data_IF_616262619325
#
_entry.id   IF_616262619325
#
_cell.length_a   1.000
_cell.length_b   1.000
_cell.length_c   1.000
_cell.angle_alpha   90.00
_cell.angle_beta   90.00
_cell.angle_gamma   90.00
#
_symmetry.space_group_name_H-M   'P 1'
#
loop_
_entity.id
_entity.type
_entity.pdbx_description
1 polymer ?
#
# COMPACT_ATOMS: atom_id res chain seq x y z
N UNK A 1 -23.16 -17.07 4.98
CA UNK A 1 -21.83 -15.93 5.69
C UNK A 1 -20.58 -16.66 6.17
N UNK A 2 -19.49 -16.76 5.31
CA UNK A 2 -18.47 -17.38 5.40
C UNK A 2 -17.70 -16.62 6.42
N UNK A 3 -17.48 -16.65 7.64
CA UNK A 3 -16.32 -16.04 8.72
C UNK A 3 -15.53 -17.66 8.68
N UNK A 4 -13.88 -17.18 8.66
CA UNK A 4 -13.01 -17.49 8.86
C UNK A 4 -13.00 -17.52 10.16
N UNK A 5 -11.17 -18.62 10.70
CA UNK A 5 -11.50 -18.61 11.96
C UNK A 5 -10.09 -17.62 12.08
N UNK A 6 -9.66 -16.55 12.64
CA UNK A 6 -8.22 -15.71 12.86
C UNK A 6 -7.26 -16.36 13.42
N UNK A 7 -6.07 -16.39 12.58
CA UNK A 7 -4.66 -16.22 13.22
C UNK A 7 -4.52 -14.95 14.06
N UNK A 8 -3.13 -15.14 14.71
CA UNK A 8 -2.17 -14.42 15.77
C UNK A 8 -3.25 -13.80 16.68
N UNK A 9 -3.84 -14.85 17.60
CA UNK A 9 -4.71 -14.63 19.04
C UNK A 9 -4.11 -15.50 20.47
N UNK A 10 -3.91 -15.07 21.66
CA UNK A 10 -4.12 -16.08 23.06
C UNK A 10 -5.39 -15.57 23.67
N UNK A 11 -5.70 -16.47 24.59
CA UNK A 11 -6.35 -16.33 25.91
C UNK A 11 -5.51 -15.39 26.94
N UNK A 12 -5.97 -14.94 27.62
CA UNK A 12 -5.69 -13.58 28.87
C UNK A 12 -6.03 -14.35 29.93
N UNK A 13 -4.97 -14.46 30.87
CA UNK A 13 -5.72 -15.19 32.61
C UNK A 13 -7.16 -14.59 33.00
N UNK A 14 -7.39 -13.64 32.62
CA UNK A 14 -8.53 -12.44 32.87
C UNK A 14 -9.72 -12.83 32.17
N UNK A 15 -9.40 -14.07 31.29
CA UNK A 15 -10.42 -14.48 30.59
C UNK A 15 -10.86 -13.94 28.95
N UNK A 16 -10.13 -12.73 28.78
CA UNK A 16 -9.95 -12.04 27.54
C UNK A 16 -9.63 -13.08 26.47
N UNK A 17 -9.73 -12.49 25.02
CA UNK A 17 -8.56 -12.51 24.26
C UNK A 17 -7.49 -11.33 23.63
N UNK A 18 -6.61 -11.50 23.83
CA UNK A 18 -5.78 -10.67 23.07
C UNK A 18 -5.73 -11.12 21.22
N UNK A 19 -5.98 -10.39 20.58
CA UNK A 19 -5.32 -10.34 18.73
C UNK A 19 -4.02 -9.35 19.02
N UNK A 20 -3.05 -10.80 18.39
CA UNK A 20 -1.69 -10.15 18.45
C UNK A 20 -1.19 -9.88 16.95
N UNK A 21 -2.33 -9.49 16.03
CA UNK A 21 -1.66 -9.53 14.22
C UNK A 21 -1.11 -8.00 14.46
N UNK A 22 -1.05 -7.14 15.08
CA UNK A 22 -1.04 -6.01 14.78
C UNK A 22 -0.84 -4.75 16.61
N UNK A 23 -0.14 -4.20 16.27
CA UNK A 23 0.77 -3.28 17.46
C UNK A 23 -0.70 -2.90 18.51
N UNK A 24 -1.88 -2.66 17.82
CA UNK A 24 -3.26 -2.50 18.66
C UNK A 24 -3.38 -3.99 20.15
N UNK A 25 -3.29 -4.82 19.43
CA UNK A 25 -3.13 -5.93 20.89
C UNK A 25 -4.06 -5.86 21.13
N UNK A 26 -5.34 -5.70 20.49
CA UNK A 26 -6.77 -5.06 21.31
C UNK A 26 -7.06 -6.97 21.72
N UNK A 27 -7.59 -6.49 23.34
CA UNK A 27 -8.03 -7.77 24.40
C UNK A 27 -9.72 -7.30 24.44
N UNK A 28 -10.19 -8.16 23.93
CA UNK A 28 -11.67 -8.70 23.37
C UNK A 28 -12.38 -9.54 24.47
N UNK A 29 -13.56 -8.86 24.95
CA UNK A 29 -14.46 -10.11 25.50
C UNK A 29 -15.65 -10.59 24.35
N UNK A 30 -16.56 -11.64 25.23
CA UNK A 30 -16.92 -12.08 23.98
C UNK A 30 -17.57 -11.06 23.39
N UNK A 31 -18.19 -11.00 21.81
CA UNK A 31 -19.38 -10.52 21.33
C UNK A 31 -17.90 -9.30 20.85
N UNK A 32 -17.29 -9.03 21.63
CA UNK A 32 -16.53 -7.72 21.02
C UNK A 32 -15.39 -7.59 20.05
N UNK A 33 -15.40 -6.67 18.83
CA UNK A 33 -14.74 -6.55 17.97
C UNK A 33 -13.36 -5.80 18.33
N UNK A 34 -12.27 -5.61 17.19
CA UNK A 34 -11.09 -4.94 17.40
C UNK A 34 -11.21 -3.54 16.97
N UNK A 35 -10.64 -2.67 17.23
CA UNK A 35 -10.12 -1.60 16.57
C UNK A 35 -10.49 -1.29 15.03
N UNK A 36 -9.85 -2.24 14.62
CA UNK A 36 -9.85 -2.84 12.98
C UNK A 36 -11.55 -3.26 12.51
N UNK A 37 -12.43 -3.37 13.28
CA UNK A 37 -13.86 -4.03 13.30
C UNK A 37 -14.01 -5.24 12.91
N UNK A 38 -13.39 -5.54 12.11
CA UNK A 38 -13.37 -6.92 11.48
C UNK A 38 -13.37 -8.08 12.07
N UNK A 39 -11.94 -7.81 13.28
CA UNK A 39 -11.54 -9.76 13.48
C UNK A 39 -12.70 -8.84 15.12
N UNK A 40 -13.47 -10.33 15.38
CA UNK A 40 -14.62 -10.40 16.32
C UNK A 40 -14.02 -11.74 17.68
N UNK A 41 -14.24 -11.01 18.66
CA UNK A 41 -14.22 -12.39 19.40
C UNK A 41 -16.16 -12.99 19.37
N UNK A 42 -15.59 -14.92 18.70
CA UNK A 42 -17.08 -15.53 18.48
C UNK A 42 -16.62 -16.89 19.34
N UNK A 43 -17.63 -17.53 20.12
CA UNK A 43 -17.34 -19.15 20.32
C UNK A 43 -16.10 -18.93 21.14
N UNK A 44 -15.37 -18.14 22.09
CA UNK A 44 -14.25 -18.29 22.34
C UNK A 44 -12.90 -18.05 22.00
N UNK A 45 -12.86 -17.92 20.19
CA UNK A 45 -11.60 -17.37 19.08
C UNK A 45 -11.99 -16.05 18.83
N UNK A 46 -11.09 -15.93 17.66
CA UNK A 46 -11.14 -14.25 16.98
C UNK A 46 -11.63 -15.09 15.51
N UNK A 47 -12.67 -14.59 15.17
CA UNK A 47 -12.85 -14.91 13.68
C UNK A 47 -12.88 -13.64 12.81
N UNK A 48 -12.21 -13.57 11.65
CA UNK A 48 -12.45 -12.53 10.64
C UNK A 48 -13.84 -12.60 10.25
N UNK A 49 -14.38 -11.75 9.70
CA UNK A 49 -15.92 -11.71 10.03
C UNK A 49 -16.07 -10.68 8.27
N UNK A 50 -14.71 -10.64 7.50
CA UNK A 50 -15.10 -10.31 6.49
C UNK A 50 -14.69 -11.13 4.96
N UNK A 51 -13.86 -12.34 5.63
CA UNK A 51 -13.63 -13.47 4.91
C UNK A 51 -14.48 -13.76 3.87
N UNK A 52 -13.79 -13.54 2.09
CA UNK A 52 -14.98 -13.59 1.22
C UNK A 52 -16.23 -12.52 0.65
N UNK A 53 -15.72 -11.54 1.72
CA UNK A 53 -16.24 -10.32 1.41
C UNK A 53 -15.75 -9.53 1.19
N UNK A 54 -15.93 -8.40 -0.13
CA UNK A 54 -14.79 -7.20 -0.09
C UNK A 54 -15.45 -6.08 -0.94
N UNK A 55 -14.90 -5.06 -1.41
CA UNK A 55 -15.79 -3.83 -2.02
C UNK A 55 -14.63 -3.17 -2.46
N UNK A 56 -15.30 -2.47 -3.63
CA UNK A 56 -14.48 -1.28 -4.58
C UNK A 56 -13.41 -1.89 -5.85
N UNK A 57 -13.91 -2.90 -6.02
CA UNK A 57 -13.56 -3.46 -6.93
C UNK A 57 -13.03 -2.74 -8.61
N UNK A 58 -11.56 -2.13 -8.83
CA UNK A 58 -11.80 -1.23 -10.12
C UNK A 58 -10.56 -2.11 -10.49
N UNK A 59 -10.58 -1.74 -11.40
CA UNK A 59 -9.08 -2.09 -12.15
C UNK A 59 -8.19 -0.21 -12.77
N UNK A 60 -7.24 -0.78 -12.40
CA UNK A 60 -6.46 0.83 -11.72
C UNK A 60 -5.38 0.59 -12.50
N UNK A 61 -4.63 1.92 -12.83
CA UNK A 61 -3.24 1.31 -13.21
C UNK A 61 -2.36 1.33 -12.06
N UNK A 62 -1.03 0.57 -12.50
CA UNK A 62 -0.02 0.22 -11.16
C UNK A 62 0.55 1.40 -10.51
N UNK A 63 0.85 2.59 -10.92
CA UNK A 63 1.42 3.31 -10.71
C UNK A 63 0.50 4.04 -9.45
N UNK A 64 -0.87 3.79 -10.14
CA UNK A 64 -2.06 4.44 -8.64
C UNK A 64 -1.54 3.61 -7.57
N UNK A 65 -1.16 2.95 -7.16
CA UNK A 65 -0.55 2.01 -5.93
C UNK A 65 0.63 2.49 -5.13
N UNK A 66 1.26 3.79 -5.37
CA UNK A 66 2.38 4.20 -6.07
C UNK A 66 3.56 3.11 -6.38
N UNK A 67 3.44 2.13 -7.23
CA UNK A 67 4.29 1.31 -7.65
C UNK A 67 4.59 1.80 -9.09
N UNK A 68 6.04 2.44 -9.30
CA UNK A 68 6.44 3.43 -10.58
C UNK A 68 7.47 2.09 -11.20
N UNK A 69 7.71 1.31 -10.42
CA UNK A 69 9.20 0.49 -10.69
C UNK A 69 8.68 -0.90 -10.41
N UNK A 70 7.36 -1.26 -10.83
CA UNK A 70 6.76 -2.38 -10.53
C UNK A 70 6.11 -2.54 -11.76
N UNK A 71 6.18 -2.93 -12.89
CA UNK A 71 5.60 -3.19 -13.62
C UNK A 71 5.05 -1.62 -14.72
N UNK A 72 5.75 -0.99 -15.31
CA UNK A 72 5.42 0.19 -15.30
C UNK A 72 4.03 0.28 -16.29
N UNK A 73 2.61 0.88 -16.25
CA UNK A 73 1.92 1.15 -17.33
C UNK A 73 0.74 -0.35 -17.16
N UNK A 74 1.64 -1.42 -16.09
CA UNK A 74 0.30 -2.62 -16.26
C UNK A 74 -0.68 -2.46 -15.70
N UNK A 75 -2.20 -3.25 -15.71
CA UNK A 75 -3.39 -3.04 -14.89
C UNK A 75 -3.52 -3.94 -13.60
N UNK A 76 -3.76 -3.17 -13.16
CA UNK A 76 -3.92 -3.86 -11.40
C UNK A 76 -5.42 -3.69 -10.95
N UNK A 77 -5.91 -5.32 -10.52
CA UNK A 77 -7.25 -5.07 -10.06
C UNK A 77 -7.06 -4.80 -8.36
N UNK A 78 -7.98 -3.52 -7.89
CA UNK A 78 -7.86 -3.34 -6.72
C UNK A 78 -9.08 -3.28 -5.93
N UNK A 79 -8.90 -4.02 -4.82
CA UNK A 79 -9.94 -4.05 -3.63
C UNK A 79 -9.53 -4.06 -2.58
N UNK A 80 -11.10 -3.78 -1.18
CA UNK A 80 -10.49 -3.66 -0.06
C UNK A 80 -11.60 -3.95 0.76
N UNK A 81 -11.40 -4.33 2.34
CA UNK A 81 -12.80 -4.58 2.85
C UNK A 81 -13.18 -3.52 3.88
N UNK A 82 -14.11 -3.74 4.83
CA UNK A 82 -14.35 -2.77 6.17
C UNK A 82 -13.32 -2.68 6.80
N UNK A 83 -13.18 -1.59 7.35
CA UNK A 83 -12.31 -0.72 8.71
C UNK A 83 -11.02 -0.86 8.19
N UNK A 84 -10.01 -0.63 9.32
CA UNK A 84 -8.48 -0.38 9.36
C UNK A 84 -8.16 -0.51 10.93
N UNK A 85 -6.77 -1.30 10.93
CA UNK A 85 -6.20 -1.14 11.92
C UNK A 85 -5.40 0.73 13.10
N UNK A 86 -5.53 1.49 11.53
CA UNK A 86 -5.15 3.04 11.81
C UNK A 86 -6.75 3.66 12.00
N UNK A 87 -6.21 4.83 12.67
CA UNK A 87 -7.62 5.73 12.74
C UNK A 87 -7.16 7.14 11.98
N UNK A 88 -6.03 7.27 11.31
CA UNK A 88 -5.60 8.40 10.48
C UNK A 88 -6.78 9.52 10.34
N UNK A 89 -6.85 11.04 10.82
CA UNK A 89 -7.96 11.76 10.49
C UNK A 89 -7.96 12.37 9.43
N UNK A 90 -6.42 12.44 8.23
CA UNK A 90 -6.81 12.14 7.10
C UNK A 90 -7.47 11.70 6.27
N UNK A 91 -7.86 10.38 6.12
CA UNK A 91 -8.10 9.15 5.69
C UNK A 91 -9.07 9.55 4.52
N UNK A 92 -8.50 9.62 2.87
CA UNK A 92 -9.28 9.52 1.98
C UNK A 92 -10.37 8.38 1.61
N UNK A 93 -9.77 7.45 2.37
CA UNK A 93 -10.79 5.85 1.87
C UNK A 93 -11.91 6.07 3.53
N UNK A 94 -12.22 6.90 3.80
CA UNK A 94 -12.36 6.82 5.61
C UNK A 94 -14.23 6.37 5.28
N UNK A 95 -15.14 6.05 4.07
CA UNK A 95 -16.01 5.56 3.95
C UNK A 95 -15.95 4.24 4.38
N UNK A 96 -15.06 3.47 3.53
CA UNK A 96 -14.49 2.08 3.53
C UNK A 96 -13.58 1.77 5.09
N UNK A 97 -12.81 2.36 5.03
CA UNK A 97 -11.81 2.37 6.16
C UNK A 97 -12.53 2.30 7.73
N UNK A 98 -13.32 3.18 7.60
CA UNK A 98 -14.63 3.47 9.39
C UNK A 98 -15.91 3.24 8.90
N UNK A 99 -15.93 2.15 7.89
CA UNK A 99 -17.39 1.62 7.87
C UNK A 99 -17.94 0.28 8.65
N UNK A 100 -19.17 0.63 9.73
CA UNK A 100 -19.07 -0.43 10.20
C UNK A 100 -20.03 -1.37 9.93
N UNK A 101 -20.72 -1.31 8.41
CA UNK A 101 -21.99 -1.67 8.10
C UNK A 101 -21.43 -3.10 6.70
N UNK A 102 -20.93 -3.94 7.59
CA UNK A 102 -20.25 -4.67 6.41
C UNK A 102 -21.31 -5.51 5.50
N UNK A 103 -22.73 -5.56 5.78
CA UNK A 103 -23.29 -6.17 4.73
C UNK A 103 -24.10 -5.37 3.28
N UNK A 104 -23.84 -3.84 3.74
CA UNK A 104 -24.43 -3.39 2.27
C UNK A 104 -23.44 -3.14 1.26
N UNK A 105 -21.80 -3.11 1.88
CA UNK A 105 -21.01 -2.34 0.87
C UNK A 105 -20.00 -3.89 0.63
N UNK A 106 -20.23 -4.95 0.55
CA UNK A 106 -19.13 -6.44 0.15
C UNK A 106 -19.94 -7.24 -0.83
N UNK A 107 -19.57 -7.23 -1.78
CA UNK A 107 -19.90 -8.20 -2.85
C UNK A 107 -19.15 -9.62 -2.08
N UNK A 108 -20.10 -10.72 -2.54
CA UNK A 108 -19.10 -12.21 -2.21
C UNK A 108 -18.13 -12.34 -3.25
N UNK A 109 -16.86 -12.33 -2.66
CA UNK A 109 -15.77 -12.84 -3.50
C UNK A 109 -14.96 -13.66 -3.22
N UNK A 110 -14.94 -14.95 -3.07
CA UNK A 110 -13.98 -16.07 -3.09
C UNK A 110 -12.74 -15.72 -3.64
N UNK A 111 -11.60 -15.95 -3.01
CA UNK A 111 -10.16 -15.82 -3.44
C UNK A 111 -10.04 -16.53 -5.28
N UNK A 112 -10.57 -17.64 -5.29
CA UNK A 112 -10.48 -18.00 -6.41
C UNK A 112 -11.33 -16.72 -7.58
N UNK A 113 -12.74 -16.31 -7.24
CA UNK A 113 -13.38 -15.77 -8.34
C UNK A 113 -12.80 -14.50 -8.18
N UNK A 114 -11.63 -14.05 -7.35
CA UNK A 114 -11.03 -12.79 -7.59
C UNK A 114 -9.37 -13.03 -8.39
N UNK A 115 -9.01 -14.19 -8.46
CA UNK A 115 -8.00 -14.62 -8.86
C UNK A 115 -8.38 -14.63 -10.67
N UNK A 116 -9.85 -15.04 -10.44
CA UNK A 116 -10.70 -15.49 -12.30
C UNK A 116 -10.97 -14.55 -12.33
N UNK A 117 -11.29 -13.07 -11.97
CA UNK A 117 -11.74 -11.57 -12.37
C UNK A 117 -10.35 -11.14 -12.96
N UNK A 118 -9.27 -10.75 -12.04
CA UNK A 118 -7.97 -9.90 -12.45
C UNK A 118 -7.59 -10.72 -14.02
N UNK A 119 -7.89 -12.49 -13.90
CA UNK A 119 -7.19 -13.08 -15.24
C UNK A 119 -8.32 -12.62 -15.94
N UNK A 120 -9.49 -12.62 -16.39
CA UNK A 120 -10.89 -12.60 -17.39
C UNK A 120 -10.30 -10.92 -17.80
N UNK A 121 -9.96 -9.97 -16.97
CA UNK A 121 -9.56 -8.76 -17.14
C UNK A 121 -8.01 -8.58 -17.55
N UNK A 122 -7.40 -9.29 -17.94
CA UNK A 122 -6.18 -9.20 -18.02
C UNK A 122 -5.15 -8.55 -17.35
N UNK A 123 -5.69 -8.44 -16.04
CA UNK A 123 -4.87 -8.00 -14.96
C UNK A 123 -3.53 -8.06 -14.79
N UNK A 124 -2.40 -7.80 -14.20
CA UNK A 124 -1.37 -8.65 -14.14
C UNK A 124 -0.80 -8.94 -13.06
N UNK A 125 -1.61 -8.06 -12.31
CA UNK A 125 -1.16 -8.20 -10.74
C UNK A 125 -3.02 -8.51 -10.01
N UNK A 126 -3.15 -8.28 -8.59
CA UNK A 126 -4.32 -8.12 -7.36
C UNK A 126 -3.33 -6.91 -6.28
N UNK A 127 -4.08 -5.70 -6.21
CA UNK A 127 -3.68 -5.21 -4.84
C UNK A 127 -4.58 -5.13 -4.18
N UNK A 128 -4.66 -5.43 -2.78
CA UNK A 128 -5.04 -5.38 -1.27
C UNK A 128 -4.84 -3.82 -0.77
N UNK A 129 -5.68 -3.16 -1.14
CA UNK A 129 -5.26 -1.24 -0.54
C UNK A 129 -6.65 -0.66 -0.45
N UNK A 130 -6.85 0.31 0.06
CA UNK A 130 -8.07 1.16 0.10
C UNK A 130 -7.93 1.25 1.90
N UNK A 131 -8.53 -0.08 2.35
CA UNK A 131 -7.90 0.18 3.98
C UNK A 131 -6.36 -1.09 4.18
N UNK A 132 -6.11 -1.21 5.32
CA UNK A 132 -4.93 -2.14 5.47
C UNK A 132 -4.43 -2.89 5.55
N UNK A 133 -4.23 -4.19 4.31
CA UNK A 133 -4.61 -5.20 4.10
C UNK A 133 -4.03 -6.57 5.23
N UNK A 134 -3.26 -5.34 6.45
CA UNK A 134 -3.52 -6.95 7.65
C UNK A 134 -4.30 -6.91 8.37
N UNK A 135 -5.81 -6.27 8.14
CA UNK A 135 -6.50 -6.50 9.19
C UNK A 135 -7.58 -8.32 8.43
N UNK A 136 -7.63 -7.98 7.50
CA UNK A 136 -8.14 -9.21 6.42
C UNK A 136 -6.75 -10.58 6.20
N UNK A 137 -5.99 -10.71 6.66
CA UNK A 137 -4.26 -11.42 6.63
C UNK A 137 -5.28 -12.60 5.73
N UNK A 138 -5.62 -13.59 6.61
CA UNK A 138 -6.19 -14.54 6.13
C UNK A 138 -6.35 -14.43 4.91
N UNK A 139 -7.65 -14.11 4.48
CA UNK A 139 -8.44 -13.94 3.56
C UNK A 139 -7.47 -13.24 2.13
N UNK A 140 -6.81 -12.56 2.72
CA UNK A 140 -5.30 -11.56 1.62
C UNK A 140 -4.15 -12.87 1.05
N UNK A 141 -3.91 -13.68 2.27
CA UNK A 141 -2.84 -14.78 2.05
C UNK A 141 -3.63 -15.78 1.07
N UNK A 142 -5.32 -16.31 1.42
CA UNK A 142 -5.79 -17.20 0.27
C UNK A 142 -6.00 -16.63 -1.03
N UNK A 143 -6.17 -14.99 -1.19
CA UNK A 143 -6.35 -14.66 -2.43
C UNK A 143 -5.09 -14.71 -3.36
N UNK A 144 -3.54 -14.53 -2.38
CA UNK A 144 -2.38 -14.26 -2.87
C UNK A 144 -2.05 -15.58 -3.74
N UNK A 145 -2.37 -16.55 -2.85
CA UNK A 145 -1.74 -17.97 -3.45
C UNK A 145 -3.18 -18.65 -4.59
N UNK A 146 -4.56 -18.00 -4.71
CA UNK A 146 -5.23 -18.29 -5.34
C UNK A 146 -4.63 -17.26 -7.40
N UNK A 147 -4.13 -16.35 -6.42
CA UNK A 147 -3.59 -15.35 -7.78
C UNK A 147 -2.06 -15.80 -8.46
N UNK A 148 -1.60 -16.07 -7.67
CA UNK A 148 0.07 -17.06 -7.81
C UNK A 148 -0.11 -18.08 -8.59
N UNK A 149 -1.39 -19.08 -8.59
CA UNK A 149 -1.67 -20.15 -9.32
C UNK A 149 -2.27 -19.73 -10.70
N UNK A 150 -2.91 -19.47 -10.84
CA UNK A 150 -3.33 -18.35 -11.49
C UNK A 150 -2.25 -17.10 -12.79
N UNK A 151 -1.19 -17.27 -11.97
CA UNK A 151 0.02 -16.76 -12.94
C UNK A 151 -0.44 -14.77 -12.81
N UNK A 152 -0.99 -14.51 -12.02
CA UNK A 152 -1.27 -12.98 -11.43
C UNK A 152 -0.58 -12.88 -9.88
N UNK A 153 0.09 -11.78 -10.03
CA UNK A 153 1.21 -11.14 -8.93
C UNK A 153 0.30 -10.44 -7.85
N UNK A 154 0.63 -10.72 -6.59
CA UNK A 154 -0.28 -10.17 -5.23
C UNK A 154 1.13 -8.66 -4.46
N UNK A 155 -0.24 -7.75 -4.98
CA UNK A 155 0.49 -6.06 -4.27
C UNK A 155 0.00 -5.75 -2.68
N UNK A 156 0.72 -5.63 -2.01
CA UNK A 156 0.32 -5.04 -1.00
C UNK A 156 0.43 -2.93 -1.15
N UNK A 157 -0.72 -2.58 -0.48
CA UNK A 157 -0.82 -1.07 -0.09
C UNK A 157 -1.05 -0.96 1.18
N UNK A 158 -0.19 -0.68 2.05
CA UNK A 158 -0.18 -1.01 3.97
C UNK A 158 0.49 -0.14 3.99
N UNK A 159 0.48 0.26 5.40
CA UNK A 159 0.42 1.35 6.69
C UNK A 159 1.60 0.76 7.01
N UNK A 160 2.35 -0.98 6.44
CA UNK A 160 3.05 -1.80 7.60
C UNK A 160 2.91 -1.74 8.84
N UNK A 161 1.95 -1.62 9.71
CA UNK A 161 0.98 -1.41 11.15
C UNK A 161 0.94 -3.10 11.24
N UNK A 162 2.24 -4.12 11.08
CA UNK A 162 1.71 -5.35 11.67
C UNK A 162 3.14 -5.93 12.84
N UNK A 163 2.51 -7.04 13.39
CA UNK A 163 3.36 -7.20 14.29
C UNK A 163 4.35 -8.54 14.28
N UNK A 164 5.66 -8.71 14.44
CA UNK A 164 6.86 -9.90 13.89
C UNK A 164 6.40 -10.84 12.73
N UNK A 165 5.59 -11.67 13.48
CA UNK A 165 5.07 -13.07 13.41
C UNK A 165 3.85 -12.99 12.42
N UNK A 166 2.95 -12.32 12.01
CA UNK A 166 2.01 -12.35 10.89
C UNK A 166 3.17 -11.42 9.83
N UNK A 167 3.57 -10.52 9.73
CA UNK A 167 4.44 -9.54 9.13
C UNK A 167 5.18 -10.64 8.26
N UNK A 168 5.67 -11.88 9.00
CA UNK A 168 6.39 -12.69 7.87
C UNK A 168 5.46 -13.80 7.39
N UNK A 169 4.85 -14.48 7.47
CA UNK A 169 3.62 -14.85 6.85
C UNK A 169 2.99 -14.06 5.67
N UNK A 170 2.36 -12.77 5.87
CA UNK A 170 1.63 -11.76 5.07
C UNK A 170 2.98 -11.31 3.93
N UNK A 171 3.70 -11.05 4.17
CA UNK A 171 4.52 -10.59 2.97
C UNK A 171 5.42 -11.81 1.98
N UNK A 172 5.55 -12.87 2.67
CA UNK A 172 5.77 -14.02 2.15
C UNK A 172 4.91 -14.74 1.16
N UNK A 173 3.53 -13.92 0.72
CA UNK A 173 2.85 -14.31 -0.27
C UNK A 173 2.75 -12.78 -1.09
N UNK A 174 3.26 -11.86 -0.92
CA UNK A 174 3.94 -10.58 -1.84
C UNK A 174 4.80 -10.56 -2.99
N UNK A 175 4.32 -10.12 -3.70
CA UNK A 175 5.25 -9.66 -5.12
C UNK A 175 5.73 -8.30 -4.90
N UNK A 176 5.06 -7.76 -4.69
CA UNK A 176 5.51 -6.05 -4.34
C UNK A 176 4.48 -5.68 -3.24
N UNK A 177 4.89 -4.42 -3.07
CA UNK A 177 4.09 -3.43 -1.34
C UNK A 177 4.69 -2.17 -1.55
N UNK A 178 3.82 -1.17 -1.88
CA UNK A 178 3.97 0.14 -1.24
C UNK A 178 3.14 0.37 0.67
N UNK A 179 3.96 1.17 1.07
CA UNK A 179 4.69 1.13 2.92
C UNK A 179 3.88 2.28 2.69
N UNK A 180 2.92 2.82 3.56
CA UNK A 180 2.92 4.41 3.99
C UNK A 180 3.70 4.62 4.93
N UNK A 181 4.66 5.19 4.96
CA UNK A 181 6.07 6.03 5.60
C UNK A 181 4.98 7.70 6.24
N UNK A 182 3.30 7.71 7.30
CA UNK A 182 3.16 8.39 6.69
C UNK A 182 3.18 9.78 7.11
N UNK A 183 4.60 9.68 8.08
CA UNK A 183 5.47 10.71 8.79
C UNK A 183 6.75 10.25 9.50
N UNK A 184 8.11 11.17 10.18
CA UNK A 184 9.12 10.64 10.87
C UNK A 184 8.85 10.59 11.94
N UNK A 185 7.39 11.43 12.69
CA UNK A 185 7.59 11.25 14.19
C UNK A 185 6.14 10.62 14.87
N UNK A 186 6.81 10.67 16.27
CA UNK A 186 5.81 9.77 16.85
C UNK A 186 5.08 10.47 17.09
N UNK A 187 4.89 11.38 17.87
CA UNK A 187 3.75 12.46 17.69
C UNK A 187 2.53 12.51 16.44
N UNK A 188 3.38 12.66 15.55
CA UNK A 188 2.10 12.35 14.07
C UNK A 188 1.44 10.88 14.40
N UNK A 189 2.16 9.71 14.33
CA UNK A 189 1.74 8.55 14.32
C UNK A 189 0.50 8.26 15.38
N UNK A 190 0.99 8.36 16.92
CA UNK A 190 0.17 9.04 17.79
C UNK A 190 -0.75 9.79 17.85
N UNK A 191 -1.19 10.99 17.20
CA UNK A 191 -1.72 12.16 17.64
C UNK A 191 -2.90 12.16 16.11
N UNK A 192 -2.04 11.55 14.79
CA UNK A 192 -2.96 11.67 13.60
C UNK A 192 -3.27 10.75 13.03
N UNK A 193 -2.50 9.70 13.43
CA UNK A 193 -2.61 8.59 12.63
C UNK A 193 -3.45 7.25 13.77
N UNK A 194 -2.80 7.25 14.94
CA UNK A 194 -3.53 6.62 16.50
C UNK A 194 -2.58 5.11 16.16
N UNK A 195 -1.34 5.18 16.05
CA UNK A 195 -0.46 4.40 16.17
C UNK A 195 0.43 4.75 16.56
N UNK A 196 2.09 4.06 16.29
CA UNK A 196 3.17 4.14 16.44
C UNK A 196 4.10 4.01 14.88
N UNK A 197 5.26 4.97 15.26
CA UNK A 197 6.17 5.14 13.89
C UNK A 197 7.17 3.50 14.35
N UNK A 198 7.55 3.13 15.14
CA UNK A 198 8.86 2.02 15.52
C UNK A 198 8.22 0.71 14.74
N UNK A 199 6.89 0.08 14.75
CA UNK A 199 6.62 -0.64 14.18
C UNK A 199 6.43 -0.84 12.78
N UNK A 200 6.53 0.29 12.18
CA UNK A 200 6.37 0.56 10.34
C UNK A 200 7.88 0.43 10.05
N UNK A 201 8.52 1.45 11.07
CA UNK A 201 9.92 1.17 10.56
C UNK A 201 10.44 -0.27 10.54
N UNK A 202 10.53 -1.45 12.02
CA UNK A 202 10.58 -2.49 11.83
C UNK A 202 10.33 -3.22 10.22
N UNK A 203 8.92 -3.15 10.03
CA UNK A 203 7.92 -3.34 8.93
C UNK A 203 9.23 -3.42 7.86
N UNK A 204 9.34 -1.72 7.56
CA UNK A 204 10.21 -1.64 6.29
C UNK A 204 11.53 -2.14 6.31
N UNK A 205 12.17 -2.60 6.81
CA UNK A 205 13.41 -2.82 7.23
C UNK A 205 13.41 -4.10 6.71
N UNK A 206 12.44 -5.00 7.42
CA UNK A 206 12.10 -6.67 7.47
C UNK A 206 11.98 -6.75 5.87
N UNK A 207 10.45 -5.97 5.36
CA UNK A 207 10.79 -6.35 4.04
C UNK A 207 11.80 -5.97 3.30
N UNK A 208 12.63 -4.85 3.40
CA UNK A 208 13.96 -4.66 2.41
C UNK A 208 14.84 -5.94 2.67
N UNK A 209 15.16 -6.43 3.85
CA UNK A 209 16.75 -7.30 3.91
C UNK A 209 15.59 -8.69 4.08
N UNK A 210 14.59 -9.18 4.40
CA UNK A 210 14.39 -10.46 4.63
C UNK A 210 13.37 -10.69 3.74
N UNK A 211 13.05 -10.35 2.50
CA UNK A 211 12.22 -10.80 1.53
C UNK A 211 12.80 -10.37 0.31
N UNK A 212 12.02 -10.94 -0.66
CA UNK A 212 12.13 -10.25 -2.43
C UNK A 212 10.84 -9.77 -2.63
N UNK A 213 10.51 -9.41 -1.81
CA UNK A 213 9.40 -8.09 -2.17
C UNK A 213 9.88 -7.09 -2.58
N UNK A 214 9.55 -6.37 -3.86
CA UNK A 214 9.96 -5.14 -4.05
C UNK A 214 9.31 -4.09 -3.38
N UNK A 215 9.88 -3.12 -2.90
CA UNK A 215 9.62 -2.27 -1.82
C UNK A 215 9.08 -0.45 -2.52
N UNK A 216 8.35 0.06 -2.57
CA UNK A 216 8.24 1.46 -2.67
C UNK A 216 7.40 2.12 -1.44
N UNK A 217 7.84 3.53 -1.17
CA UNK A 217 7.21 4.34 -0.38
C UNK A 217 6.51 5.57 -0.57
N UNK A 218 5.33 5.49 0.29
CA UNK A 218 4.53 6.77 0.01
C UNK A 218 4.32 7.55 1.34
N UNK A 219 4.45 8.56 1.13
CA UNK A 219 4.13 9.99 2.55
C UNK A 219 3.08 10.47 1.52
N UNK A 220 2.35 11.03 2.14
CA UNK A 220 1.08 12.08 1.66
C UNK A 220 1.82 13.06 2.88
N UNK A 221 1.91 14.19 2.16
CA UNK A 221 2.68 15.43 2.53
C UNK A 221 1.49 16.11 3.25
N UNK A 222 1.28 16.34 4.81
CA UNK A 222 0.04 17.29 5.16
C UNK A 222 0.92 18.30 5.72
N UNK A 223 0.54 19.70 5.43
CA UNK A 223 1.16 21.06 5.88
C UNK A 223 1.28 21.22 6.96
N UNK A 224 2.02 21.97 7.16
CA UNK A 224 2.01 21.69 9.32
C UNK A 224 2.33 20.87 9.85
N UNK A 225 2.14 19.66 9.25
CA UNK A 225 2.28 18.76 10.47
C UNK A 225 3.47 17.69 10.40
N UNK A 226 3.63 17.04 8.57
CA UNK A 226 5.13 16.33 8.44
C UNK A 226 5.47 17.08 7.09
N UNK A 227 5.57 18.10 7.04
CA UNK A 227 6.47 18.59 5.41
C UNK A 227 7.53 19.59 6.14
N UNK A 228 7.72 19.64 7.43
CA UNK A 228 9.25 20.70 7.45
C UNK A 228 10.11 20.00 6.75
N UNK A 229 11.51 21.04 6.53
CA UNK A 229 12.78 20.49 6.19
C UNK A 229 13.23 19.96 6.94
N UNK A 230 13.42 20.02 8.26
CA UNK A 230 14.13 18.98 8.96
C UNK A 230 13.52 17.44 9.53
N UNK A 231 12.49 17.26 9.68
CA UNK A 231 11.88 15.78 9.38
C UNK A 231 11.78 15.22 7.99
N UNK A 232 11.91 16.09 6.72
CA UNK A 232 12.42 15.18 5.47
C UNK A 232 13.04 14.99 5.43
N UNK A 233 14.50 15.68 5.78
CA UNK A 233 15.71 15.52 6.14
C UNK A 233 16.13 14.17 6.89
N UNK A 234 15.71 13.87 7.80
CA UNK A 234 15.96 12.87 9.00
C UNK A 234 15.04 11.48 8.34
N UNK A 235 13.72 11.85 8.10
CA UNK A 235 12.97 10.81 7.35
C UNK A 235 13.87 9.69 5.93
N UNK A 236 14.39 10.87 5.01
CA UNK A 236 14.87 10.68 3.50
C UNK A 236 16.46 10.12 3.78
N UNK A 237 17.29 10.53 4.85
CA UNK A 237 18.51 9.68 5.13
C UNK A 237 18.00 8.67 6.12
N UNK A 238 17.32 8.54 6.98
CA UNK A 238 17.30 7.06 7.51
C UNK A 238 16.65 5.90 6.18
N UNK A 239 15.74 6.31 5.23
CA UNK A 239 15.70 5.63 4.24
C UNK A 239 16.84 5.29 3.15
N UNK A 240 17.61 6.03 3.21
CA UNK A 240 18.90 5.61 2.14
C UNK A 240 19.85 5.24 3.78
N UNK A 241 20.06 4.74 4.68
CA UNK A 241 21.03 4.89 5.61
C UNK A 241 20.14 3.37 5.86
N UNK A 242 18.89 2.98 6.18
CA UNK A 242 18.42 1.52 6.32
C UNK A 242 17.97 0.67 5.56
N UNK A 243 17.25 1.36 4.01
CA UNK A 243 16.96 0.74 3.13
C UNK A 243 17.34 1.12 1.95
N UNK A 244 18.26 1.38 1.78
CA UNK A 244 19.23 1.98 0.85
C UNK A 244 18.79 2.76 -0.22
N UNK A 245 19.47 3.35 -1.19
CA UNK A 245 19.28 4.44 -2.43
C UNK A 245 18.35 3.85 -3.36
N UNK A 246 17.84 3.09 -3.66
CA UNK A 246 17.06 2.82 -4.44
C UNK A 246 15.53 1.71 -4.14
N UNK A 247 15.30 2.03 -2.66
CA UNK A 247 13.78 1.95 -2.88
C UNK A 247 13.13 3.52 -2.79
N UNK A 248 12.46 3.36 -3.85
CA UNK A 248 11.43 4.71 -4.39
C UNK A 248 10.46 5.28 -3.65
N UNK A 249 10.61 6.50 -3.44
CA UNK A 249 9.91 7.68 -2.53
C UNK A 249 8.80 8.18 -3.06
N UNK A 250 7.30 8.36 -2.66
CA UNK A 250 6.31 9.09 -3.66
C UNK A 250 5.82 10.54 -2.35
N UNK A 251 6.09 11.54 -2.30
CA UNK A 251 5.35 12.26 -1.76
C UNK A 251 4.39 13.00 -2.68
N UNK A 252 3.06 12.34 -1.89
CA UNK A 252 2.06 12.59 -2.51
C UNK A 252 1.42 13.44 -1.71
N UNK A 253 0.20 14.80 -2.81
CA UNK A 253 -0.41 15.78 -1.86
C UNK A 253 -1.35 15.30 -1.07
N UNK A 254 -1.80 15.75 -0.31
CA UNK A 254 -3.06 16.17 0.63
C UNK A 254 -3.86 16.75 0.27
N UNK A 255 -5.16 16.68 0.01
CA UNK A 255 -6.36 17.30 0.41
C UNK A 255 -7.13 17.21 1.39
N UNK A 256 -7.76 18.15 1.78
CA UNK A 256 -8.86 18.11 3.20
C UNK A 256 -9.73 16.75 2.54
N UNK A 257 -9.88 16.04 4.09
CA UNK A 257 -10.79 15.03 4.42
C UNK A 257 -11.05 14.70 5.76
N UNK A 258 -12.40 14.17 5.84
CA UNK A 258 -12.73 12.94 6.91
C UNK A 258 -12.53 14.39 8.21
N UNK A 259 -11.79 14.13 9.03
CA UNK A 259 -11.34 15.33 10.17
C UNK A 259 -10.81 15.81 10.00
N UNK A 260 -10.09 16.26 8.71
CA UNK A 260 -8.95 17.59 8.26
C UNK A 260 -9.23 18.48 7.40
N UNK A 261 -10.45 18.57 7.20
CA UNK A 261 -11.52 19.81 6.33
C UNK A 261 -10.98 20.92 6.70
N UNK A 262 -10.01 21.29 7.86
CA UNK A 262 -9.67 22.45 8.41
C UNK A 262 -8.08 23.39 7.69
N UNK A 263 -7.55 21.88 7.27
CA UNK A 263 -6.05 21.80 6.52
C UNK A 263 -5.80 22.56 5.11
N UNK A 264 -5.04 23.33 4.88
CA UNK A 264 -5.01 23.65 3.09
C UNK A 264 -4.49 22.33 2.59
N UNK A 265 -4.77 22.08 1.41
CA UNK A 265 -4.36 21.74 0.57
C UNK A 265 -2.80 21.42 0.43
N UNK A 266 -2.13 20.63 0.29
CA UNK A 266 -0.58 20.57 -0.24
C UNK A 266 -0.32 20.89 -1.61
N UNK A 267 0.39 22.41 -1.29
CA UNK A 267 0.95 22.83 -2.30
C UNK A 267 1.99 22.02 -3.55
N UNK A 268 1.95 22.21 -5.00
CA UNK A 268 3.07 21.22 -5.77
C UNK A 268 4.63 21.75 -5.66
N UNK A 269 4.70 22.91 -4.83
CA UNK A 269 6.18 23.05 -4.43
C UNK A 269 6.35 23.16 -3.08
N UNK A 270 5.55 22.35 -2.47
CA UNK A 270 6.14 21.64 -0.96
C UNK A 270 6.47 20.09 -1.74
N UNK A 271 5.83 19.74 -2.40
CA UNK A 271 6.21 18.34 -3.01
C UNK A 271 7.07 18.24 -3.80
N UNK A 272 7.60 19.32 -4.64
CA UNK A 272 9.15 19.48 -5.32
C UNK A 272 9.98 19.83 -4.27
N UNK A 273 9.86 20.25 -3.42
CA UNK A 273 10.82 20.60 -2.35
C UNK A 273 10.93 19.75 -1.45
N UNK A 274 10.21 18.83 -1.40
CA UNK A 274 10.43 17.27 -0.60
C UNK A 274 11.17 16.18 -1.30
N UNK A 275 10.37 16.02 -2.54
CA UNK A 275 11.30 15.73 -3.73
C UNK A 275 13.10 15.76 -3.34
N UNK A 276 13.28 17.54 -4.07
CA UNK A 276 14.74 17.74 -4.00
C UNK A 276 15.11 17.64 -2.49
N UNK A 277 14.74 17.26 -1.53
CA UNK A 277 15.23 16.99 0.00
C UNK A 277 15.61 16.04 -0.09
N UNK A 278 14.52 14.83 -0.69
CA UNK A 278 14.91 13.02 -1.00
C UNK A 278 16.25 12.99 -1.82
N UNK A 279 16.57 13.61 -3.00
CA UNK A 279 17.56 13.01 -4.02
C UNK A 279 18.58 13.63 -3.23
N UNK A 280 19.04 15.24 -2.88
CA UNK A 280 19.94 15.56 -2.20
C UNK A 280 20.42 14.82 -0.64
N UNK A 281 19.84 14.10 -0.18
CA UNK A 281 20.20 13.18 0.58
C UNK A 281 20.59 11.87 -0.10
N UNK A 282 20.54 11.56 -1.11
CA UNK A 282 20.66 10.32 -2.00
C UNK A 282 19.74 9.31 -2.46
N UNK A 283 18.54 9.57 -1.69
CA UNK A 283 17.39 9.01 -2.64
C UNK A 283 17.38 8.78 -3.98
N UNK A 284 17.50 7.99 -4.86
CA UNK A 284 17.69 7.44 -6.72
C UNK A 284 16.06 7.76 -6.89
N UNK A 285 15.15 7.38 -6.57
CA UNK A 285 14.30 7.34 -7.45
C UNK A 285 13.03 8.33 -6.36
N UNK A 286 12.74 9.65 -6.46
CA UNK A 286 11.75 10.37 -5.65
C UNK A 286 10.59 10.68 -6.60
N UNK A 287 9.78 11.02 -6.47
CA UNK A 287 8.66 11.22 -6.95
C UNK A 287 7.43 12.06 -6.51
N UNK A 288 6.47 13.26 -7.44
CA UNK A 288 5.88 13.79 -6.47
C UNK A 288 3.93 13.03 -7.18
N UNK A 289 3.11 13.29 -6.27
CA UNK A 289 2.21 12.31 -6.95
C UNK A 289 0.67 12.74 -6.38
N UNK A 290 -0.45 12.69 -6.45
CA UNK A 290 -1.31 13.21 -6.52
C UNK A 290 -1.56 14.34 -7.06
N UNK A 291 -0.64 15.30 -8.14
CA UNK A 291 -0.28 16.91 -8.91
C UNK A 291 -0.23 16.52 -10.21
N UNK A 292 -0.59 17.16 -10.84
CA UNK A 292 0.15 17.18 -12.54
C UNK A 292 1.60 18.06 -12.47
N UNK A 293 2.50 17.15 -12.55
CA UNK A 293 3.91 17.19 -12.65
C UNK A 293 4.72 16.62 -13.56
N UNK A 294 4.77 16.38 -14.94
CA UNK A 294 5.28 15.17 -15.24
C UNK A 294 6.72 15.30 -14.96
N UNK A 295 7.84 16.28 -14.53
CA UNK A 295 8.81 16.45 -13.95
C UNK A 295 9.10 15.56 -13.03
N UNK A 296 8.43 15.54 -11.64
CA UNK A 296 8.34 14.54 -10.72
C UNK A 296 7.69 13.84 -10.92
N UNK A 297 6.87 13.28 -11.69
CA UNK A 297 6.41 11.96 -12.12
C UNK A 297 7.39 10.94 -12.54
N UNK A 298 8.15 11.34 -13.52
CA UNK A 298 8.94 10.55 -13.99
C UNK A 298 10.16 10.23 -13.37
N UNK A 299 10.84 9.10 -13.87
CA UNK A 299 11.82 7.98 -13.42
C UNK A 299 13.41 9.01 -14.32
N UNK A 300 14.14 8.93 -13.59
CA UNK A 300 15.05 9.78 -14.09
C UNK A 300 16.70 8.56 -13.82
N UNK A 301 17.24 8.44 -15.08
CA UNK A 301 18.76 7.80 -14.34
C UNK A 301 19.63 7.94 -12.97
N UNK A 302 19.88 7.73 -12.32
CA UNK A 302 20.92 8.04 -11.46
C UNK A 302 22.20 8.88 -11.85
N UNK A 303 22.66 7.79 -12.59
CA UNK A 303 24.13 8.06 -13.14
C UNK A 303 24.26 9.29 -14.47
N UNK A 304 23.48 9.46 -15.35
CA UNK A 304 23.70 10.63 -16.11
C UNK A 304 22.58 11.65 -16.37
N UNK A 305 21.36 11.07 -15.45
CA UNK A 305 20.43 12.37 -15.42
C UNK A 305 19.30 12.20 -16.78
N UNK A 306 19.29 11.28 -17.58
CA UNK A 306 18.31 11.41 -18.63
C UNK A 306 17.19 10.30 -18.32
N UNK A 307 16.38 11.13 -18.56
CA UNK A 307 14.78 10.83 -18.11
C UNK A 307 14.44 9.13 -19.23
N UNK A 308 14.26 8.14 -18.49
CA UNK A 308 14.97 6.77 -18.83
C UNK A 308 12.59 6.51 -18.58
N UNK A 309 12.25 6.66 -17.77
CA UNK A 309 10.58 6.42 -17.95
C UNK A 309 9.75 7.75 -17.83
N UNK A 310 9.38 7.99 -18.85
CA UNK A 310 8.26 9.52 -18.95
C UNK A 310 7.01 9.27 -18.29
N UNK A 311 6.40 9.93 -17.43
CA UNK A 311 5.16 9.89 -17.07
C UNK A 311 4.42 11.87 -16.87
N UNK A 312 3.06 11.33 -17.34
CA UNK A 312 2.39 12.69 -17.49
C UNK A 312 0.92 11.73 -16.74
N UNK A 313 0.67 11.94 -15.30
CA UNK A 313 -0.02 11.09 -14.04
C UNK A 313 0.29 9.73 -14.09
N UNK A 314 -0.68 9.52 -15.24
CA UNK A 314 -0.41 7.67 -14.81
C UNK A 314 -0.19 7.06 -16.41
N UNK A 315 0.05 8.40 -17.52
CA UNK A 315 0.22 8.26 -19.01
C UNK A 315 2.21 7.84 -18.90
N UNK A 316 2.15 6.73 -19.75
CA UNK A 316 3.52 6.99 -20.07
C UNK A 316 3.82 7.14 -21.49
N UNK A 317 4.32 8.30 -21.51
CA UNK A 317 5.60 8.95 -22.82
C UNK A 317 6.35 9.07 -23.41
N UNK A 318 7.41 8.54 -22.80
CA UNK A 318 8.51 7.72 -23.00
C UNK A 318 9.06 6.60 -22.39
N UNK A 319 9.73 5.57 -23.08
CA UNK A 319 10.59 4.58 -22.15
C UNK A 319 12.03 4.45 -23.30
N UNK A 320 13.14 4.96 -22.07
CA UNK A 320 14.52 4.64 -22.22
C UNK A 320 15.01 3.70 -21.74
N UNK A 321 14.57 2.27 -21.30
CA UNK A 321 15.15 1.22 -20.73
C UNK A 321 15.44 0.41 -21.99
N UNK A 322 16.11 -0.38 -21.87
CA UNK A 322 16.71 -1.66 -23.11
C UNK A 322 15.69 -2.95 -22.31
N UNK A 323 15.88 -4.12 -22.47
CA UNK A 323 15.48 -5.43 -22.69
C UNK A 323 15.89 -5.52 -21.06
N UNK A 324 16.87 -5.39 -20.46
CA UNK A 324 17.42 -5.69 -19.06
C UNK A 324 16.94 -4.98 -18.16
N UNK A 325 16.31 -3.66 -18.60
CA UNK A 325 16.03 -2.80 -17.16
C UNK A 325 17.32 -1.66 -16.76
N UNK A 326 18.32 -1.16 -18.11
CA UNK A 326 19.06 -0.40 -18.08
C UNK A 326 18.98 0.73 -18.71
N UNK A 327 19.70 1.58 -18.48
CA UNK A 327 19.26 2.97 -19.20
C UNK A 327 19.87 2.86 -20.61
N UNK A 328 19.52 3.27 -21.42
CA UNK A 328 19.40 3.29 -22.85
C UNK A 328 20.44 4.19 -22.99
N UNK A 329 20.72 5.14 -22.87
CA UNK A 329 21.97 6.16 -22.69
C UNK A 329 23.38 5.90 -22.15
N UNK A 330 23.15 5.46 -20.90
CA UNK A 330 24.57 5.08 -20.29
C UNK A 330 24.67 3.74 -20.06
N UNK A 331 23.84 2.76 -20.12
CA UNK A 331 23.69 1.40 -19.62
C UNK A 331 23.53 1.25 -18.32
N UNK A 332 23.31 2.29 -17.18
CA UNK A 332 23.32 1.54 -16.07
C UNK A 332 21.97 1.01 -15.48
N UNK A 333 22.30 0.12 -14.84
CA UNK A 333 20.95 -0.61 -14.57
C UNK A 333 20.05 0.78 -13.66
N UNK A 334 18.61 0.53 -14.06
CA UNK A 334 17.44 1.10 -13.01
C UNK A 334 16.96 -0.03 -11.95
N UNK A 335 16.83 0.23 -10.86
CA UNK A 335 16.14 -1.15 -9.97
C UNK A 335 14.49 -0.73 -10.05
N UNK A 336 14.26 -2.23 -10.07
CA UNK A 336 12.95 -2.02 -10.37
C UNK A 336 12.65 -3.69 -11.16
N UNK A 337 11.03 -4.12 -11.57
CA UNK A 337 10.71 -5.15 -12.08
C UNK A 337 10.71 -4.53 -13.11
N UNK A 338 10.88 -4.82 -14.67
CA UNK A 338 10.37 -4.09 -15.82
C UNK A 338 10.07 -4.94 -16.75
N UNK A 339 8.79 -5.12 -18.12
CA UNK A 339 8.88 -5.83 -19.19
C UNK A 339 9.78 -4.52 -20.04
N UNK A 340 10.40 -6.03 -21.03
CA UNK A 340 10.94 -4.98 -22.15
C UNK A 340 10.36 -3.77 -23.00
N UNK A 341 9.21 -3.73 -22.97
CA UNK A 341 8.24 -2.59 -23.35
C UNK A 341 7.16 -2.31 -22.10
N UNK A 342 6.60 -1.11 -22.07
CA UNK A 342 5.59 -0.97 -21.28
C UNK A 342 4.62 -1.57 -21.41
N UNK A 343 3.57 -1.33 -20.20
CA UNK A 343 2.51 -1.78 -20.23
C UNK A 343 1.57 -0.31 -21.29
N UNK A 344 0.30 -0.42 -21.65
CA UNK A 344 -0.83 0.36 -21.65
C UNK A 344 -1.87 0.95 -21.59
N UNK A 345 -2.14 0.50 -20.25
CA UNK A 345 -3.24 0.56 -19.28
C UNK A 345 -3.62 2.26 -19.31
N UNK A 346 -2.72 2.72 -19.04
CA UNK A 346 -2.91 4.84 -18.74
C UNK A 346 -3.89 4.69 -17.50
N UNK A 347 -4.11 5.87 -17.54
CA UNK A 347 -5.02 6.56 -16.38
C UNK A 347 -6.40 6.09 -16.35
N UNK A 348 -6.56 5.20 -17.17
CA UNK A 348 -8.26 4.77 -17.09
C UNK A 348 -8.33 3.74 -15.58
N UNK A 349 -9.93 4.32 -15.26
CA UNK A 349 -10.25 3.33 -14.19
C UNK A 349 -11.84 2.63 -14.53
N UNK A 350 -11.66 1.23 -14.37
CA UNK A 350 -12.76 0.38 -14.73
C UNK A 350 -13.24 -0.09 -13.65
N UNK A 351 -14.44 -0.24 -12.75
CA UNK A 351 -15.48 -0.71 -12.11
C UNK A 351 -15.29 -2.46 -12.53
N UNK A 352 -15.23 -2.88 -11.57
CA UNK A 352 -15.71 -4.69 -11.95
C UNK A 352 -16.41 -4.95 -10.71
N UNK A 353 -17.79 -5.50 -11.46
CA UNK A 353 -19.20 -5.98 -10.82
C UNK A 353 -18.86 -7.53 -10.64
N UNK A 354 -18.24 -8.22 -9.51
CA UNK A 354 -18.01 -9.71 -8.82
C UNK A 354 -19.21 -10.22 -9.46
N UNK A 355 -20.06 -9.92 -8.81
CA UNK A 355 -22.04 -10.52 -8.70
C UNK A 355 -21.77 -11.11 -10.54
N UNK A 356 -21.66 -10.43 -11.46
CA UNK A 356 -21.85 -10.53 -12.61
C UNK A 356 -20.36 -11.73 -13.48
N UNK A 357 -19.44 -12.37 -12.42
CA UNK A 357 -18.83 -13.06 -12.75
C UNK A 357 -18.87 -14.53 -12.59
N UNK A 358 -18.82 -15.77 -13.28
CA UNK A 358 -19.11 -17.00 -12.77
C UNK A 358 -17.85 -17.58 -13.33
N UNK A 359 -17.41 -17.84 -12.32
CA UNK A 359 -15.95 -18.92 -11.98
C UNK A 359 -17.09 -20.48 -12.47
#
# INVERSE_FOLDING_TARGET
>A
MSEAVAKYWHKLENGRIQCDLCPRFCKLLEGQRGLCFVRQRKAGQIVLTTYGRSSGFCIDPIEKKPLNHFYPGSSVLSFGTAGCNLACKFCQNWDMSKSREMDTLADAAGPEKIAFAAKKHSCESVAFTYNDPVIFHEYAIDIAQACHEAGIRSVAVSAGYVTPEPRQEFYEHMDAANIDLKAFTERFYKKICGGQLAPVLETLQYIKHETKVWLELTTLIIPTENDSDEELHEMTQWVVEKLGPDVPMHFTAFHPDWKMMDYPPTSPSTLTRARDIAIKNGVRYAYTGNVHDSRGGSTYCHECGERIIGRDWYELDSWNLDNSGSCKFCGTPCSGHFHSKPGHWGSRRQPVFLKFIQV
#
